data_IF_179944599026
#
_entry.id   IF_179944599026
#
_cell.length_a   1.000
_cell.length_b   1.000
_cell.length_c   1.000
_cell.angle_alpha   90.00
_cell.angle_beta   90.00
_cell.angle_gamma   90.00
#
_symmetry.space_group_name_H-M   'P 1'
#
loop_
_entity.id
_entity.type
_entity.pdbx_description
1 polymer ?
#
# COMPACT_ATOMS: atom_id res chain seq x y z
N UNK A 1 -25.30 -4.22 -1.10
CA UNK A 1 -24.60 -2.92 -1.93
C UNK A 1 -23.50 -3.18 -0.69
N UNK A 2 -22.43 -4.46 -0.89
CA UNK A 2 -21.73 -5.35 -1.15
C UNK A 2 -21.50 -4.64 -2.70
N UNK A 3 -21.39 -3.66 -2.92
CA UNK A 3 -21.23 -2.88 -4.28
C UNK A 3 -19.43 -2.46 -4.64
N UNK A 4 -18.86 -2.72 -3.32
CA UNK A 4 -17.29 -2.98 -3.61
C UNK A 4 -16.48 -4.75 -3.52
N UNK A 5 -17.44 -5.28 -4.08
CA UNK A 5 -17.00 -6.47 -5.15
C UNK A 5 -16.47 -6.44 -6.52
N UNK A 6 -15.54 -4.68 -6.85
CA UNK A 6 -15.82 -4.33 -7.76
C UNK A 6 -14.60 -2.86 -7.61
N UNK A 7 -13.79 -3.45 -7.07
CA UNK A 7 -12.71 -2.28 -7.81
C UNK A 7 -11.67 -3.40 -7.60
N UNK A 8 -12.01 -4.64 -8.24
CA UNK A 8 -11.87 -4.75 -9.80
C UNK A 8 -11.65 -6.38 -9.99
N UNK A 9 -12.71 -6.89 -10.53
CA UNK A 9 -12.35 -8.27 -10.36
C UNK A 9 -12.07 -8.55 -12.21
N UNK A 10 -12.49 -7.41 -12.97
CA UNK A 10 -12.59 -7.36 -14.25
C UNK A 10 -10.90 -7.12 -14.79
N UNK A 11 -10.14 -6.13 -13.85
CA UNK A 11 -9.07 -5.63 -14.00
C UNK A 11 -7.82 -5.78 -12.82
N UNK A 12 -8.47 -6.78 -12.15
CA UNK A 12 -7.22 -8.32 -11.04
C UNK A 12 -6.67 -9.10 -12.45
N UNK A 13 -7.98 -9.91 -13.08
CA UNK A 13 -8.00 -10.42 -13.70
C UNK A 13 -6.78 -10.79 -14.78
N UNK A 14 -6.82 -8.76 -15.90
CA UNK A 14 -6.35 -7.80 -16.71
C UNK A 14 -4.59 -8.18 -16.09
N UNK A 15 -4.53 -7.57 -14.71
CA UNK A 15 -3.44 -7.37 -14.24
C UNK A 15 -2.58 -8.81 -13.81
N UNK A 16 -3.41 -9.80 -13.02
CA UNK A 16 -2.70 -11.12 -13.23
C UNK A 16 -2.23 -11.77 -14.48
N UNK A 17 -2.83 -11.88 -15.12
CA UNK A 17 -2.72 -12.62 -16.68
C UNK A 17 -1.08 -12.56 -17.28
N UNK A 18 -0.35 -11.60 -16.50
CA UNK A 18 1.12 -11.37 -17.31
C UNK A 18 1.75 -11.95 -15.83
N UNK A 19 1.40 -11.92 -14.94
CA UNK A 19 2.09 -12.49 -13.90
C UNK A 19 2.12 -13.99 -12.79
N UNK A 20 1.28 -14.36 -13.49
CA UNK A 20 0.80 -15.74 -12.54
C UNK A 20 0.37 -17.26 -13.94
N UNK A 21 0.85 -18.25 -13.75
CA UNK A 21 0.46 -19.14 -14.35
C UNK A 21 -1.31 -19.53 -14.64
N UNK A 22 -1.66 -19.95 -16.02
CA UNK A 22 -3.39 -19.87 -15.72
C UNK A 22 -3.75 -20.75 -14.90
N UNK A 23 -3.36 -21.60 -14.53
CA UNK A 23 -3.84 -22.46 -13.37
C UNK A 23 -3.49 -21.93 -12.37
N UNK A 24 -3.32 -21.46 -11.46
CA UNK A 24 -2.89 -20.89 -10.82
C UNK A 24 -4.15 -19.67 -10.71
N UNK A 25 -4.09 -18.70 -11.38
CA UNK A 25 -4.96 -17.91 -11.53
C UNK A 25 -7.02 -18.58 -10.92
N UNK A 26 -6.87 -19.68 -11.58
CA UNK A 26 -8.16 -20.40 -11.64
C UNK A 26 -8.67 -20.37 -9.82
N UNK A 27 -7.30 -20.72 -9.21
CA UNK A 27 -7.43 -21.02 -8.02
C UNK A 27 -7.78 -19.89 -6.79
N UNK A 28 -6.86 -18.96 -7.39
CA UNK A 28 -7.08 -18.17 -6.58
C UNK A 28 -8.84 -17.43 -6.99
N UNK A 29 -9.06 -16.90 -7.75
CA UNK A 29 -10.14 -16.44 -8.54
C UNK A 29 -11.73 -17.62 -7.99
N UNK A 30 -11.34 -19.05 -7.39
CA UNK A 30 -12.09 -19.62 -6.93
C UNK A 30 -12.27 -19.70 -5.11
N UNK A 31 -11.04 -19.01 -4.67
CA UNK A 31 -10.83 -18.59 -3.36
C UNK A 31 -11.64 -17.85 -2.73
N UNK A 32 -12.63 -17.86 -1.75
CA UNK A 32 -13.44 -16.52 -1.14
C UNK A 32 -13.01 -15.33 -0.50
N UNK A 33 -11.28 -15.82 -0.30
CA UNK A 33 -10.45 -14.33 0.08
C UNK A 33 -9.35 -14.16 -0.76
N UNK A 34 -9.75 -13.83 -2.19
CA UNK A 34 -8.77 -13.58 -3.14
C UNK A 34 -7.31 -12.54 -2.35
N UNK A 35 -6.85 -11.49 -1.53
CA UNK A 35 -5.91 -10.70 -1.05
C UNK A 35 -5.04 -11.69 -0.37
N UNK A 36 -5.80 -12.53 0.61
CA UNK A 36 -5.31 -13.33 1.39
C UNK A 36 -4.27 -14.64 0.52
N UNK A 37 -5.49 -15.20 -0.21
CA UNK A 37 -4.79 -16.53 -1.59
C UNK A 37 -3.67 -16.28 -2.01
N UNK A 38 -3.38 -14.44 -2.46
CA UNK A 38 -2.64 -13.99 -3.41
C UNK A 38 -1.13 -14.12 -2.58
N UNK A 39 -1.61 -13.48 -1.19
CA UNK A 39 -0.48 -13.54 -0.25
C UNK A 39 0.43 -15.04 0.21
N UNK A 40 -0.51 -15.69 0.43
CA UNK A 40 -0.31 -17.34 0.45
C UNK A 40 0.62 -18.10 -0.76
N UNK A 41 0.11 -17.81 -1.64
CA UNK A 41 0.90 -18.25 -2.74
C UNK A 41 2.32 -17.32 -3.05
N UNK A 42 2.46 -15.84 -2.83
CA UNK A 42 3.81 -15.17 -2.93
C UNK A 42 4.35 -16.11 -1.67
N UNK A 43 4.38 -16.55 -0.48
CA UNK A 43 4.73 -16.58 0.40
C UNK A 43 5.14 -18.36 0.28
N UNK A 44 4.70 -19.08 -0.37
CA UNK A 44 4.89 -20.26 -0.88
C UNK A 44 6.02 -20.30 -1.98
N UNK A 45 5.67 -19.16 -3.02
CA UNK A 45 7.00 -19.19 -4.12
C UNK A 45 7.96 -18.41 -3.78
N UNK A 46 8.38 -17.50 -2.72
CA UNK A 46 9.55 -17.80 -1.85
C UNK A 46 9.89 -18.64 -0.92
N UNK A 47 9.56 -19.67 -0.62
CA UNK A 47 9.88 -20.76 0.16
C UNK A 47 10.73 -22.13 -0.87
N UNK A 48 10.02 -21.88 -2.45
CA UNK A 48 10.69 -22.42 -3.12
C UNK A 48 12.12 -21.77 -3.49
N UNK A 49 12.11 -20.90 -3.76
CA UNK A 49 13.85 -20.23 -3.46
C UNK A 49 14.34 -20.59 -2.85
N UNK A 50 15.62 -20.55 -3.24
CA UNK A 50 16.98 -20.76 -2.12
C UNK A 50 17.68 -19.64 -1.74
N UNK A 51 17.03 -18.71 -1.10
CA UNK A 51 17.72 -17.64 -0.25
C UNK A 51 17.85 -17.99 1.35
N UNK A 52 19.03 -17.22 1.42
CA UNK A 52 19.23 -17.20 2.82
C UNK A 52 18.23 -17.08 4.09
N UNK A 53 18.46 -18.05 4.78
CA UNK A 53 17.02 -18.14 6.35
C UNK A 53 16.92 -16.85 6.97
N UNK A 54 18.03 -15.72 6.72
CA UNK A 54 17.70 -14.81 7.30
C UNK A 54 16.91 -13.70 6.57
N UNK A 55 17.46 -13.62 5.51
CA UNK A 55 16.52 -12.86 4.23
C UNK A 55 14.76 -13.55 4.08
N UNK A 56 15.03 -14.90 4.06
CA UNK A 56 13.70 -15.35 4.24
C UNK A 56 12.94 -14.69 5.32
N UNK A 57 13.27 -15.01 6.52
CA UNK A 57 12.17 -14.53 7.70
C UNK A 57 11.68 -12.79 7.78
N UNK A 58 12.76 -12.23 7.26
CA UNK A 58 12.51 -10.71 7.41
C UNK A 58 11.55 -10.30 5.73
N UNK A 59 11.54 -11.30 5.13
CA UNK A 59 10.19 -11.29 4.10
C UNK A 59 9.26 -11.46 4.23
N UNK A 60 9.47 -12.76 5.00
CA UNK A 60 7.67 -13.55 5.51
C UNK A 60 7.53 -12.49 6.55
N UNK A 61 8.25 -11.74 7.70
CA UNK A 61 7.50 -10.60 8.37
C UNK A 61 7.07 -9.39 7.85
N UNK A 62 7.50 -8.95 6.41
CA UNK A 62 6.61 -8.08 6.11
C UNK A 62 5.67 -8.19 5.48
N UNK A 63 5.84 -9.29 4.80
CA UNK A 63 4.05 -9.94 4.10
C UNK A 63 3.27 -9.85 5.12
N UNK A 64 3.57 -10.65 6.14
CA UNK A 64 2.70 -10.81 7.67
C UNK A 64 2.46 -9.18 8.27
N UNK A 65 2.96 -8.71 8.22
CA UNK A 65 2.77 -7.35 8.57
C UNK A 65 1.61 -6.16 7.40
N UNK A 66 1.98 -6.67 6.28
CA UNK A 66 0.71 -5.99 5.02
C UNK A 66 -0.50 -6.86 5.14
N UNK A 67 -0.53 -8.47 5.16
CA UNK A 67 -1.76 -9.04 5.41
C UNK A 67 -2.44 -8.35 6.76
N UNK A 68 -1.86 -8.09 8.22
CA UNK A 68 -2.37 -7.85 9.18
C UNK A 68 -2.94 -6.07 8.90
N UNK A 69 -2.13 -5.27 7.83
CA UNK A 69 -2.71 -3.89 7.29
C UNK A 69 -4.02 -4.30 6.46
N UNK A 70 -3.96 -5.16 5.57
CA UNK A 70 -4.99 -5.53 4.75
C UNK A 70 -6.34 -6.11 5.46
N UNK A 71 -5.94 -6.91 6.62
CA UNK A 71 -6.93 -6.97 7.61
C UNK A 71 -8.00 -6.04 8.42
N UNK A 72 -6.59 -5.27 8.83
CA UNK A 72 -7.62 -4.05 9.63
C UNK A 72 -8.83 -3.18 8.45
N UNK A 73 -8.27 -2.69 7.39
CA UNK A 73 -8.81 -2.44 5.77
C UNK A 73 -10.11 -2.96 5.75
N UNK A 74 -10.21 -4.48 6.02
CA UNK A 74 -11.32 -5.36 5.21
C UNK A 74 -12.21 -5.27 6.61
N UNK A 75 -11.42 -5.08 7.97
CA UNK A 75 -12.42 -5.41 8.96
C UNK A 75 -13.16 -3.66 9.06
N UNK A 76 -12.44 -2.59 8.63
CA UNK A 76 -13.13 -1.17 8.90
C UNK A 76 -14.00 -1.49 7.66
N UNK A 77 -13.79 -1.72 6.68
CA UNK A 77 -15.08 -1.57 5.60
C UNK A 77 -16.06 -2.74 5.97
N UNK A 78 -15.73 -4.14 6.22
CA UNK A 78 -16.50 -4.64 7.42
C UNK A 78 -17.74 -4.57 7.97
N UNK A 79 -17.16 -2.90 8.75
CA UNK A 79 -18.53 -2.62 9.37
C UNK A 79 -19.35 -1.27 8.84
N UNK A 80 -20.15 -1.81 8.38
CA UNK A 80 -20.99 -0.94 7.42
C UNK A 80 -22.10 0.18 7.95
N UNK A 81 -21.18 1.27 8.54
CA UNK A 81 -22.25 2.21 9.19
C UNK A 81 -23.85 2.17 8.20
N UNK A 82 -25.07 1.75 8.84
CA UNK A 82 -25.74 1.79 7.59
C UNK A 82 -26.69 3.15 7.51
N UNK A 83 -26.35 3.00 6.05
CA UNK A 83 -26.69 4.21 5.40
C UNK A 83 -28.19 4.71 5.21
N UNK A 84 -28.82 3.83 6.34
CA UNK A 84 -30.37 4.08 6.38
C UNK A 84 -30.57 5.10 7.54
N UNK A 85 -29.53 5.30 8.41
CA UNK A 85 -29.17 6.28 9.37
C UNK A 85 -29.30 7.71 8.90
N UNK A 86 -28.43 8.02 8.02
CA UNK A 86 -28.08 8.98 7.24
C UNK A 86 -29.36 9.80 6.52
N UNK A 87 -30.01 8.70 5.88
CA UNK A 87 -30.72 8.91 5.13
C UNK A 87 -32.33 9.17 5.93
N UNK A 88 -32.28 8.80 6.92
CA UNK A 88 -33.50 9.14 7.67
C UNK A 88 -33.67 10.50 8.88
N UNK A 89 -31.76 10.85 9.31
CA UNK A 89 -32.04 11.31 10.15
C UNK A 89 -31.74 13.47 8.81
N UNK A 90 -31.60 12.83 7.71
CA UNK A 90 -32.13 14.22 6.68
C UNK A 90 -33.34 14.15 6.07
N UNK A 91 -34.18 13.44 6.25
CA UNK A 91 -35.50 13.50 6.08
C UNK A 91 -36.37 13.73 7.18
N UNK A 92 -35.44 13.48 8.92
CA UNK A 92 -36.15 14.31 10.03
C UNK A 92 -35.92 15.72 10.01
N UNK A 93 -34.70 16.17 9.59
CA UNK A 93 -34.14 17.91 9.37
C UNK A 93 -35.24 18.68 8.06
N UNK A 94 -35.28 18.05 7.28
CA UNK A 94 -36.35 18.47 6.65
C UNK A 94 -37.76 19.35 6.92
N UNK A 95 -38.04 17.80 7.55
CA UNK A 95 -39.30 17.53 8.50
C UNK A 95 -39.47 18.72 9.37
N UNK A 96 -38.34 18.98 10.31
CA UNK A 96 -37.92 19.78 11.45
C UNK A 96 -37.69 21.03 10.83
N UNK A 97 -36.95 21.47 9.89
CA UNK A 97 -37.21 22.60 9.59
C UNK A 97 -38.58 23.48 8.76
N UNK A 98 -39.11 22.25 8.41
CA UNK A 98 -40.47 23.09 7.60
C UNK A 98 -41.36 23.52 8.74
N UNK A 99 -41.46 22.29 9.78
CA UNK A 99 -42.28 23.09 10.84
C UNK A 99 -41.80 23.92 11.91
N UNK A 100 -40.54 24.12 11.75
CA UNK A 100 -39.65 25.12 12.47
C UNK A 100 -40.55 26.75 12.65
N UNK A 101 -40.38 27.50 10.93
CA UNK A 101 -40.76 28.63 10.20
C UNK A 101 -42.59 28.63 11.25
N UNK A 102 -42.96 27.65 11.09
CA UNK A 102 -44.78 27.69 11.35
C UNK A 102 -44.70 28.15 12.90
N UNK A 103 -44.32 27.92 13.36
CA UNK A 103 -44.08 27.49 15.05
C UNK A 103 -43.51 28.95 15.10
N UNK A 104 -42.38 29.92 14.93
CA UNK A 104 -41.71 31.35 15.00
C UNK A 104 -42.42 32.00 14.57
N UNK A 105 -43.46 31.74 13.68
CA UNK A 105 -43.91 33.03 12.80
C UNK A 105 -44.71 34.16 13.53
N UNK A 106 -45.08 33.66 15.03
CA UNK A 106 -45.71 34.35 16.13
C UNK A 106 -44.90 35.42 16.93
N UNK A 107 -43.44 35.03 17.22
CA UNK A 107 -42.53 35.95 17.89
C UNK A 107 -41.59 37.15 16.80
N UNK A 108 -41.17 36.09 15.67
CA UNK A 108 -40.24 36.62 15.03
C UNK A 108 -40.69 37.53 13.42
N UNK A 109 -41.73 36.93 13.01
CA UNK A 109 -42.30 37.62 11.73
C UNK A 109 -41.38 37.33 10.16
N UNK A 110 -41.18 38.20 9.89
CA UNK A 110 -40.36 38.12 8.28
C UNK A 110 -38.69 37.82 9.05
N UNK A 111 -38.39 38.09 10.00
CA UNK A 111 -36.78 37.59 10.48
C UNK A 111 -36.68 35.71 10.66
N UNK A 112 -37.83 35.12 10.73
CA UNK A 112 -37.83 33.93 10.87
C UNK A 112 -37.50 33.34 9.97
N UNK A 113 -37.87 33.81 8.52
CA UNK A 113 -37.08 33.17 6.97
C UNK A 113 -35.83 33.17 6.85
N UNK A 114 -34.60 34.32 7.25
CA UNK A 114 -33.91 34.57 6.58
C UNK A 114 -32.97 33.73 8.04
N UNK A 115 -33.35 33.54 9.21
CA UNK A 115 -32.67 32.65 10.41
C UNK A 115 -32.87 31.87 10.10
N UNK A 116 -34.39 30.69 9.85
CA UNK A 116 -34.22 28.91 9.56
C UNK A 116 -33.46 28.75 8.22
N UNK A 117 -33.34 29.94 7.47
CA UNK A 117 -32.41 29.75 6.16
C UNK A 117 -31.02 28.92 6.27
N UNK A 118 -30.58 30.25 7.19
CA UNK A 118 -29.18 30.12 7.93
C UNK A 118 -28.32 28.36 8.60
N UNK A 119 -30.00 28.17 9.75
CA UNK A 119 -29.69 27.24 10.37
C UNK A 119 -30.31 25.84 9.22
N UNK A 120 -30.86 26.20 8.57
CA UNK A 120 -30.73 25.11 7.75
C UNK A 120 -29.57 24.79 6.95
N UNK A 121 -28.81 25.77 6.29
CA UNK A 121 -27.09 25.35 5.57
C UNK A 121 -26.89 25.04 6.39
N UNK A 122 -26.50 25.62 7.74
CA UNK A 122 -25.54 25.35 8.60
C UNK A 122 -25.54 23.70 9.03
N UNK A 123 -27.12 23.47 9.47
CA UNK A 123 -27.12 22.03 9.81
C UNK A 123 -26.84 20.77 8.61
N UNK A 124 -27.37 21.51 7.07
CA UNK A 124 -27.44 20.26 6.01
C UNK A 124 -25.82 20.51 5.79
N UNK A 125 -25.08 21.34 5.82
CA UNK A 125 -23.49 20.98 5.63
C UNK A 125 -22.76 20.89 6.93
N UNK A 126 -23.36 20.16 7.99
CA UNK A 126 -23.22 19.22 8.60
C UNK A 126 -23.28 17.64 8.71
N UNK A 127 -24.51 17.68 8.13
CA UNK A 127 -24.92 16.53 7.64
C UNK A 127 -24.16 15.67 6.48
N UNK A 128 -23.72 16.35 5.08
CA UNK A 128 -22.89 16.52 4.26
C UNK A 128 -21.77 15.72 4.94
N UNK A 129 -21.51 16.87 4.85
CA UNK A 129 -19.63 16.22 5.79
C UNK A 129 -19.89 15.00 7.01
N UNK A 130 -20.75 14.77 7.50
CA UNK A 130 -21.05 13.79 7.92
C UNK A 130 -21.29 11.97 6.91
N UNK A 131 -21.81 12.75 6.11
CA UNK A 131 -21.69 11.48 4.85
C UNK A 131 -20.16 10.87 4.40
N UNK A 132 -19.63 12.13 3.81
CA UNK A 132 -18.13 12.48 3.34
C UNK A 132 -17.51 11.34 4.29
N UNK A 133 -17.72 11.62 5.66
CA UNK A 133 -16.71 10.89 6.86
C UNK A 133 -17.00 9.56 6.44
N UNK A 134 -17.95 8.99 6.68
CA UNK A 134 -19.11 7.65 6.47
C UNK A 134 -18.26 7.11 5.20
N UNK A 135 -17.81 7.71 4.26
CA UNK A 135 -17.56 7.20 2.86
C UNK A 135 -15.77 7.57 2.55
N UNK A 136 -15.07 6.92 3.57
CA UNK A 136 -13.79 7.70 3.27
C UNK A 136 -12.56 6.79 2.90
N UNK A 137 -13.17 5.83 2.09
CA UNK A 137 -12.57 4.52 0.93
C UNK A 137 -12.46 5.11 -0.11
N UNK A 138 -13.64 5.54 -0.93
CA UNK A 138 -13.70 6.34 -2.91
C UNK A 138 -12.83 7.36 -2.71
N UNK A 139 -13.04 8.19 -1.17
CA UNK A 139 -11.94 9.23 -1.44
C UNK A 139 -10.76 9.16 -1.22
N UNK A 140 -10.07 8.29 -0.36
CA UNK A 140 -9.06 7.73 -0.25
C UNK A 140 -8.33 6.85 -1.15
N UNK A 141 -7.35 7.51 -2.21
CA UNK A 141 -6.85 7.32 -2.89
C UNK A 141 -6.08 5.79 -2.84
N UNK A 142 -6.71 4.78 -2.72
CA UNK A 142 -5.91 3.55 -2.84
C UNK A 142 -4.69 2.73 -3.60
N UNK A 143 -5.32 3.66 -4.81
CA UNK A 143 -4.67 3.05 -6.32
C UNK A 143 -3.41 4.36 -6.29
N UNK A 144 -3.41 5.72 -5.47
CA UNK A 144 -2.00 6.20 -5.39
C UNK A 144 -0.99 5.36 -4.36
N UNK A 145 -1.40 5.03 -3.14
CA UNK A 145 -1.04 4.03 -2.43
C UNK A 145 -0.44 2.54 -2.87
N UNK A 146 -1.02 2.17 -4.00
CA UNK A 146 -0.58 1.15 -4.53
C UNK A 146 0.35 1.45 -5.39
N UNK A 147 0.33 2.37 -6.53
CA UNK A 147 1.44 3.18 -7.00
C UNK A 147 2.77 3.34 -6.42
N UNK A 148 2.07 4.34 -5.35
CA UNK A 148 3.03 4.53 -4.53
C UNK A 148 4.19 3.31 -3.77
N UNK A 149 3.64 2.26 -3.49
CA UNK A 149 4.10 1.14 -3.26
C UNK A 149 4.84 0.29 -4.36
N UNK A 150 4.26 -0.17 -6.00
CA UNK A 150 4.41 -0.22 -6.49
C UNK A 150 6.37 0.61 -6.98
N UNK A 151 6.02 1.72 -7.45
CA UNK A 151 6.80 2.66 -7.42
C UNK A 151 8.27 2.66 -6.38
N UNK A 152 7.85 2.51 -5.14
CA UNK A 152 9.09 1.88 -3.93
C UNK A 152 9.53 0.65 -4.07
N UNK A 153 9.36 0.26 -4.41
CA UNK A 153 9.38 -1.81 -4.80
C UNK A 153 10.31 -1.16 -5.86
N UNK A 154 9.95 -0.71 -7.00
CA UNK A 154 11.10 -0.62 -8.57
C UNK A 154 12.33 -0.06 -8.14
N UNK A 155 12.09 1.03 -7.34
CA UNK A 155 13.02 1.70 -6.49
C UNK A 155 14.34 1.24 -6.11
N UNK A 156 14.05 0.56 -5.05
CA UNK A 156 14.71 -0.63 -4.17
C UNK A 156 15.32 -1.18 -5.18
N UNK A 157 14.77 -2.16 -6.28
CA UNK A 157 15.40 -3.26 -7.11
C UNK A 157 16.21 -2.37 -8.23
N UNK A 158 16.27 -0.79 -8.39
CA UNK A 158 16.86 -0.16 -8.69
C UNK A 158 17.80 0.28 -8.11
N UNK A 159 18.07 0.52 -7.24
CA UNK A 159 19.40 0.51 -5.75
C UNK A 159 20.07 -0.88 -5.65
N UNK A 160 19.40 -1.69 -5.34
CA UNK A 160 19.67 -3.08 -5.30
C UNK A 160 21.00 -3.65 -6.62
N UNK A 161 20.11 -3.43 -7.50
CA UNK A 161 21.31 -3.36 -8.86
C UNK A 161 22.44 -2.37 -9.16
N UNK A 162 21.99 -1.34 -8.70
CA UNK A 162 22.94 -0.06 -8.90
C UNK A 162 24.21 -0.75 -7.63
N UNK A 163 23.68 -0.62 -6.63
CA UNK A 163 25.08 -1.33 -5.45
C UNK A 163 25.53 -2.43 -5.96
N UNK A 164 24.64 -3.57 -6.85
CA UNK A 164 25.41 -4.65 -7.27
C UNK A 164 26.34 -4.45 -7.93
N UNK A 165 25.89 -3.30 -9.08
CA UNK A 165 26.86 -3.27 -9.96
C UNK A 165 28.17 -2.57 -10.16
N UNK A 166 27.81 -1.73 -8.91
CA UNK A 166 29.11 -1.52 -8.13
C UNK A 166 30.39 -1.96 -7.21
N UNK A 167 29.21 -2.86 -6.46
CA UNK A 167 30.36 -3.48 -5.93
C UNK A 167 31.27 -4.30 -7.05
N UNK A 168 30.45 -5.37 -7.72
CA UNK A 168 31.19 -5.78 -8.56
C UNK A 168 32.15 -5.35 -9.74
N UNK A 169 31.95 -4.28 -10.19
CA UNK A 169 33.23 -3.44 -10.54
C UNK A 169 33.79 -2.71 -10.06
N UNK A 170 34.03 -2.73 -8.52
CA UNK A 170 35.00 -2.74 -7.90
C UNK A 170 35.59 -3.09 -7.53
N UNK A 171 35.10 -4.61 -7.01
CA UNK A 171 35.95 -5.93 -7.37
C UNK A 171 36.91 -6.18 -8.30
N UNK A 172 36.62 -5.91 -9.16
CA UNK A 172 37.03 -6.17 -10.92
C UNK A 172 38.22 -5.31 -10.74
N UNK A 173 37.98 -3.52 -9.83
CA UNK A 173 39.39 -2.98 -9.88
C UNK A 173 40.59 -3.23 -8.45
N UNK A 174 40.05 -4.23 -7.82
CA UNK A 174 40.82 -4.75 -6.34
C UNK A 174 41.70 -6.03 -7.52
N UNK A 175 40.71 -6.80 -8.15
CA UNK A 175 41.36 -7.92 -8.36
C UNK A 175 42.51 -7.62 -9.84
N UNK A 176 42.42 -6.51 -10.03
CA UNK A 176 43.39 -5.69 -10.97
C UNK A 176 44.95 -4.95 -10.67
N UNK A 177 45.21 -4.90 -9.36
CA UNK A 177 46.16 -4.59 -8.35
C UNK A 177 46.92 -5.19 -7.80
N UNK A 178 46.42 -6.56 -7.80
CA UNK A 178 47.12 -7.40 -7.16
C UNK A 178 48.15 -8.51 -8.02
N UNK A 179 49.10 -7.69 -9.34
CA UNK A 179 49.35 -8.44 -10.26
C UNK A 179 50.92 -7.65 -10.61
N UNK A 180 51.54 -6.71 -9.85
CA UNK A 180 52.09 -6.06 -10.90
C UNK A 180 53.05 -5.57 -9.45
N UNK A 181 53.90 -5.99 -8.87
CA UNK A 181 55.15 -5.48 -8.06
C UNK A 181 56.13 -6.28 -7.48
N UNK A 182 56.28 -7.67 -8.23
CA UNK A 182 56.99 -8.99 -7.39
C UNK A 182 58.25 -8.71 -7.98
N UNK A 183 59.30 -7.81 -8.80
CA UNK A 183 61.18 -7.90 -8.90
C UNK A 183 61.71 -7.11 -9.45
N UNK A 184 62.36 -6.38 -8.64
CA UNK A 184 63.37 -5.82 -9.25
C UNK A 184 63.88 -4.79 -8.18
N UNK A 185 65.03 -5.16 -7.47
CA UNK A 185 66.27 -4.79 -6.84
C UNK A 185 67.47 -5.81 -6.12
N UNK A 186 68.67 -5.50 -6.39
CA UNK A 186 69.79 -6.76 -6.45
C UNK A 186 69.81 -6.99 -5.08
N UNK A 187 70.08 -8.04 -4.93
CA UNK A 187 70.92 -8.69 -3.14
C UNK A 187 72.14 -7.88 -3.73
N UNK A 188 72.74 -7.14 -2.56
CA UNK A 188 74.61 -7.33 -1.94
C UNK A 188 74.59 -7.24 -0.48
N UNK A 189 74.98 -8.84 -0.38
CA UNK A 189 76.21 -8.42 0.24
C UNK A 189 76.70 -10.27 0.76
N UNK A 190 78.06 -10.38 0.44
CA UNK A 190 78.91 -11.07 1.97
C UNK A 190 79.50 -12.69 1.33
N UNK A 191 80.68 -12.79 0.63
CA UNK A 191 81.95 -13.13 1.19
C UNK A 191 82.05 -14.56 1.68
N UNK A 192 82.66 -15.31 1.19
CA UNK A 192 82.80 -16.68 2.40
C UNK A 192 84.42 -17.18 1.86
N UNK A 193 84.98 -17.18 2.50
CA UNK A 193 86.41 -17.69 2.29
C UNK A 193 87.11 -18.91 2.14
N UNK A 194 87.92 -19.60 1.65
CA UNK A 194 88.92 -20.95 1.44
C UNK A 194 89.83 -20.82 0.18
N UNK A 195 91.48 -21.32 0.26
CA UNK A 195 92.12 -21.90 0.74
C UNK A 195 91.44 -23.01 -0.82
N UNK A 196 92.85 -22.99 -1.60
CA UNK A 196 94.10 -23.29 -2.10
C UNK A 196 94.71 -22.43 -3.06
#
# INVERSE_FOLDING_TARGET
>A
MFQCHLICDSDVKGGLEGLLAQDDLNVVLASKHRPRCIIEFISQSLQMLDLDEQKRSVMESKLSCFLEGIGVCEQLIGIPIPLSYTRLTSRFLVLWHLTLPVILWDECKWIVVPATFISAASLFCIEEVGVLIEEPFPMLTLDALCRQLHDGIKDVMAVQNTVHTRLVAQNKRHGGRSRCAENGWPSSKREEAKID
#
